data_IF_881397714655
#
_entry.id   IF_881397714655
#
_cell.length_a   1.000
_cell.length_b   1.000
_cell.length_c   1.000
_cell.angle_alpha   90.00
_cell.angle_beta   90.00
_cell.angle_gamma   90.00
#
_symmetry.space_group_name_H-M   'P 1'
#
loop_
_entity.id
_entity.type
_entity.pdbx_description
1 polymer ?
#
# COMPACT_ATOMS: atom_id res chain seq x y z
N UNK A 1 -1.82 23.58 14.46
CA UNK A 1 -2.35 23.03 13.38
C UNK A 1 -1.65 21.70 12.77
N UNK A 2 -1.69 20.81 12.42
CA UNK A 2 -1.29 19.91 11.87
C UNK A 2 -0.95 20.20 10.93
N UNK A 3 0.88 20.22 10.33
CA UNK A 3 0.68 20.88 9.05
C UNK A 3 0.79 19.91 7.89
N UNK A 4 0.33 19.70 6.82
CA UNK A 4 0.47 18.66 5.97
C UNK A 4 0.80 19.59 4.55
N UNK A 5 1.66 18.40 4.08
CA UNK A 5 2.21 18.42 2.24
C UNK A 5 1.75 17.49 1.65
N UNK A 6 1.42 17.62 0.43
CA UNK A 6 0.51 16.63 -0.37
C UNK A 6 1.71 16.93 -1.96
N UNK A 7 1.79 15.91 -2.08
CA UNK A 7 2.57 15.27 -3.09
C UNK A 7 1.40 14.22 -4.36
N UNK A 8 1.56 14.76 -5.63
CA UNK A 8 0.71 14.09 -6.54
C UNK A 8 1.85 13.83 -7.78
N UNK A 9 1.89 13.03 -8.58
CA UNK A 9 2.58 12.85 -9.72
C UNK A 9 2.57 14.05 -10.55
N UNK A 10 1.34 14.64 -10.41
CA UNK A 10 0.99 15.85 -11.47
C UNK A 10 1.77 17.16 -11.19
N UNK A 11 2.42 17.05 -9.63
CA UNK A 11 2.70 18.49 -9.01
C UNK A 11 4.77 18.36 -9.81
N UNK A 12 4.94 18.39 -10.81
CA UNK A 12 5.88 19.03 -11.20
C UNK A 12 7.40 18.73 -10.57
N UNK A 13 8.02 18.13 -9.82
CA UNK A 13 9.28 17.66 -9.18
C UNK A 13 9.52 16.02 -9.54
N UNK A 14 8.82 14.82 -10.29
CA UNK A 14 8.78 13.65 -10.68
C UNK A 14 8.83 13.18 -12.41
N UNK A 15 9.20 14.15 -12.64
CA UNK A 15 9.34 13.60 -14.34
C UNK A 15 9.55 11.97 -14.64
N UNK A 16 8.92 11.05 -15.22
CA UNK A 16 8.38 10.08 -15.40
C UNK A 16 10.19 9.52 -16.51
N UNK A 17 10.49 10.24 -16.88
CA UNK A 17 11.42 10.30 -17.65
C UNK A 17 13.38 10.57 -17.12
N UNK A 18 13.09 10.69 -16.02
CA UNK A 18 14.26 11.18 -14.78
C UNK A 18 14.35 9.58 -14.25
N UNK A 19 13.53 8.79 -14.33
CA UNK A 19 13.35 7.45 -13.10
C UNK A 19 14.86 6.85 -13.71
N UNK A 20 15.78 5.98 -13.14
CA UNK A 20 17.15 5.15 -13.31
C UNK A 20 16.04 3.78 -13.52
N UNK A 21 14.69 3.27 -13.07
CA UNK A 21 14.02 2.20 -12.97
C UNK A 21 12.43 2.57 -13.59
N UNK A 22 12.40 2.47 -14.71
CA UNK A 22 11.28 2.54 -15.52
C UNK A 22 9.99 1.50 -15.36
N UNK A 23 10.14 0.38 -14.50
CA UNK A 23 9.32 -0.44 -13.75
C UNK A 23 8.24 0.38 -12.67
N UNK A 24 7.44 0.31 -13.16
CA UNK A 24 6.02 0.60 -12.56
C UNK A 24 5.99 0.52 -11.01
N UNK A 25 6.78 -0.70 -10.73
CA UNK A 25 7.01 -1.16 -8.70
C UNK A 25 8.18 0.82 -8.68
N UNK A 26 9.47 -0.25 -8.85
CA UNK A 26 10.35 0.91 -8.45
C UNK A 26 9.95 1.82 -8.69
N UNK A 27 9.29 2.57 -10.14
CA UNK A 27 9.07 3.93 -9.72
C UNK A 27 8.53 4.63 -8.76
N UNK A 28 7.37 3.34 -8.37
CA UNK A 28 6.50 3.82 -6.91
C UNK A 28 7.30 4.34 -5.82
N UNK A 29 8.21 3.24 -5.19
CA UNK A 29 9.29 3.25 -4.52
C UNK A 29 10.31 4.78 -4.51
N UNK A 30 10.72 4.59 -5.65
CA UNK A 30 11.53 5.81 -5.52
C UNK A 30 11.19 7.14 -5.47
N UNK A 31 9.85 7.54 -6.20
CA UNK A 31 9.11 8.83 -5.88
C UNK A 31 8.79 8.53 -4.05
N UNK A 32 8.61 7.73 -3.46
CA UNK A 32 7.90 7.59 -1.94
C UNK A 32 9.81 8.10 -1.31
N UNK A 33 11.13 7.51 -1.73
CA UNK A 33 11.83 7.74 -1.00
C UNK A 33 12.38 9.49 -1.69
N UNK A 34 11.88 9.57 -2.90
CA UNK A 34 12.50 11.11 -3.26
C UNK A 34 11.70 12.53 -2.46
N UNK A 35 10.36 11.94 -2.06
CA UNK A 35 9.42 13.01 -1.39
C UNK A 35 10.01 12.81 0.02
N UNK A 36 10.28 11.34 0.97
CA UNK A 36 11.13 11.37 1.61
C UNK A 36 12.55 12.58 2.05
N UNK A 37 13.38 12.54 0.83
CA UNK A 37 14.48 12.63 1.06
C UNK A 37 14.38 14.70 1.08
N UNK A 38 13.19 15.03 0.18
CA UNK A 38 12.68 16.65 0.26
C UNK A 38 12.28 17.48 1.21
N UNK A 39 11.61 15.94 1.93
CA UNK A 39 11.27 16.93 3.37
C UNK A 39 11.82 16.24 4.14
N UNK A 40 12.77 15.82 4.50
CA UNK A 40 13.91 15.76 5.65
C UNK A 40 13.56 16.72 6.77
N UNK A 41 13.81 16.50 8.17
CA UNK A 41 13.82 17.54 8.83
C UNK A 41 12.58 18.15 9.15
N UNK A 42 11.06 18.37 7.99
CA UNK A 42 10.09 19.01 7.98
C UNK A 42 9.17 18.15 8.97
N UNK A 43 8.61 17.26 8.19
CA UNK A 43 8.26 15.71 8.59
C UNK A 43 7.98 14.11 8.85
N UNK A 44 7.85 13.90 10.36
CA UNK A 44 8.62 12.70 10.49
C UNK A 44 8.07 11.61 9.77
N UNK A 45 6.50 11.97 9.46
CA UNK A 45 5.55 10.95 9.00
C UNK A 45 5.45 10.82 7.39
N UNK A 46 5.01 10.14 6.56
CA UNK A 46 5.22 9.79 5.42
C UNK A 46 4.08 9.02 5.14
N UNK A 47 3.01 9.37 4.54
CA UNK A 47 1.84 8.83 4.20
C UNK A 47 1.67 8.69 2.36
N UNK A 48 1.50 7.21 1.71
CA UNK A 48 1.47 7.68 0.45
C UNK A 48 0.38 6.65 0.41
N UNK A 49 -0.95 6.87 -0.30
CA UNK A 49 -2.06 6.42 -1.10
C UNK A 49 -2.14 6.02 -2.32
N UNK A 50 -2.83 5.03 -2.46
CA UNK A 50 -3.50 4.68 -4.53
C UNK A 50 -4.26 6.20 -4.65
N UNK A 51 -4.26 6.16 -5.77
CA UNK A 51 -5.44 7.39 -6.02
C UNK A 51 -6.98 6.24 -6.28
N UNK A 52 -7.08 5.59 -6.60
CA UNK A 52 -7.84 4.11 -7.07
C UNK A 52 -8.80 3.56 -5.83
N UNK A 53 -8.63 3.84 -4.63
CA UNK A 53 -8.92 3.42 -2.99
C UNK A 53 -10.42 3.63 -2.55
N UNK A 54 -11.20 2.73 -2.53
CA UNK A 54 -12.28 2.27 -1.98
C UNK A 54 -11.98 2.24 -0.49
N UNK A 55 -11.99 3.19 0.36
CA UNK A 55 -11.74 2.88 1.95
C UNK A 55 -13.44 2.60 2.53
N UNK A 56 -13.60 1.69 2.85
CA UNK A 56 -15.04 1.15 3.98
C UNK A 56 -14.77 1.77 5.18
N UNK A 57 -16.22 1.56 6.03
CA UNK A 57 -16.02 2.10 7.33
C UNK A 57 -15.22 1.21 8.32
N UNK A 58 -15.38 0.23 7.91
CA UNK A 58 -14.23 -0.79 9.00
C UNK A 58 -12.87 -0.91 8.49
N UNK A 59 -12.45 -0.01 7.44
CA UNK A 59 -11.34 -0.38 7.17
C UNK A 59 -10.80 1.22 7.46
N UNK A 60 -11.67 2.27 7.76
CA UNK A 60 -11.16 3.78 8.76
C UNK A 60 -10.40 3.41 9.54
N UNK A 61 -11.20 2.80 11.05
CA UNK A 61 -10.19 2.10 12.16
C UNK A 61 -8.85 1.92 12.14
N UNK A 62 -9.03 0.90 11.43
CA UNK A 62 -7.79 -0.06 10.92
C UNK A 62 -6.32 0.58 10.44
N UNK A 63 -6.80 1.75 9.75
CA UNK A 63 -5.70 2.89 9.20
C UNK A 63 -5.44 3.85 10.06
N UNK A 64 -6.14 4.02 10.74
CA UNK A 64 -5.99 5.07 11.81
C UNK A 64 -5.25 4.36 12.94
N UNK A 65 -5.33 3.17 13.03
CA UNK A 65 -4.63 3.07 14.10
C UNK A 65 -3.12 2.69 13.44
N UNK A 66 -3.31 1.89 12.64
CA UNK A 66 -1.88 2.30 11.96
C UNK A 66 -1.34 3.21 11.37
N UNK A 67 -1.39 4.06 11.37
CA UNK A 67 -0.62 5.91 11.98
C UNK A 67 -0.40 5.98 13.30
N UNK A 68 -1.31 5.59 14.20
CA UNK A 68 -1.21 5.81 15.75
C UNK A 68 0.22 4.94 16.23
N UNK A 69 0.00 3.66 15.49
CA UNK A 69 1.31 2.76 16.04
C UNK A 69 2.56 3.26 15.34
N UNK A 70 2.62 4.22 14.30
CA UNK A 70 4.08 4.23 13.33
C UNK A 70 3.92 5.59 14.40
N UNK A 71 3.24 6.76 14.58
CA UNK A 71 3.47 7.52 15.58
C UNK A 71 4.25 7.18 17.26
N UNK A 72 3.63 6.47 17.58
CA UNK A 72 3.81 6.04 18.70
C UNK A 72 5.41 4.53 18.84
N UNK A 73 6.03 4.47 17.63
CA UNK A 73 7.08 3.93 17.79
C UNK A 73 6.72 2.55 17.63
N UNK A 74 5.56 2.05 17.98
CA UNK A 74 5.26 0.30 17.93
C UNK A 74 5.50 -0.23 16.62
N UNK A 75 5.93 0.54 15.63
CA UNK A 75 6.08 -0.02 14.57
C UNK A 75 6.53 1.03 13.65
N UNK A 76 7.80 0.51 12.74
CA UNK A 76 8.50 1.92 12.01
C UNK A 76 7.78 2.19 10.41
N UNK A 77 7.07 0.90 9.77
CA UNK A 77 6.62 1.10 8.61
C UNK A 77 5.22 0.08 8.75
N UNK A 78 3.98 0.62 8.20
CA UNK A 78 2.86 -0.17 7.89
C UNK A 78 2.53 -0.11 6.68
N UNK A 79 2.25 -1.42 6.07
CA UNK A 79 1.84 -1.47 4.62
C UNK A 79 0.50 -2.04 5.06
N UNK A 80 -0.26 -1.33 4.15
CA UNK A 80 -1.48 -1.73 4.32
C UNK A 80 -2.65 -1.52 2.84
N UNK A 81 -3.20 -2.77 2.82
CA UNK A 81 -3.98 -3.19 1.38
C UNK A 81 -4.89 -4.24 1.77
N UNK A 82 -5.08 -5.04 0.81
CA UNK A 82 -6.20 -6.04 0.59
C UNK A 82 -6.17 -7.25 0.37
N UNK A 83 -5.44 -8.27 0.89
CA UNK A 83 -5.75 -9.86 0.52
C UNK A 83 -6.97 -10.65 0.09
N UNK A 84 -7.16 -10.99 -0.81
CA UNK A 84 -8.68 -11.55 -0.97
C UNK A 84 -8.50 -12.37 -1.14
N UNK A 85 -6.95 -13.26 -1.12
CA UNK A 85 -6.50 -14.67 -1.34
C UNK A 85 -6.64 -15.60 -0.05
N UNK A 86 -6.52 -14.78 0.94
CA UNK A 86 -6.43 -15.45 2.26
C UNK A 86 -6.98 -14.72 3.50
N UNK A 87 -7.54 -13.87 3.42
CA UNK A 87 -8.26 -13.22 4.51
C UNK A 87 -9.37 -12.06 3.81
N UNK A 88 -10.36 -12.75 2.54
CA UNK A 88 -11.26 -12.01 2.08
C UNK A 88 -12.32 -11.88 2.97
N UNK A 89 -12.65 -12.30 4.11
CA UNK A 89 -13.72 -12.38 5.20
C UNK A 89 -13.74 -11.91 6.16
N UNK A 90 -12.21 -11.15 6.76
CA UNK A 90 -11.59 -10.49 7.70
C UNK A 90 -11.57 -9.29 7.59
N UNK A 91 -12.31 -8.72 8.56
CA UNK A 91 -11.92 -6.74 8.71
C UNK A 91 -10.78 -6.79 9.13
N UNK A 92 -9.33 -7.47 9.74
CA UNK A 92 -8.51 -6.99 9.56
C UNK A 92 -7.49 -8.54 9.54
N UNK A 93 -6.30 -8.51 9.28
CA UNK A 93 -5.12 -9.34 9.56
C UNK A 93 -4.01 -8.50 9.89
N UNK A 94 -3.03 -8.80 10.74
CA UNK A 94 -1.82 -8.07 10.88
C UNK A 94 -0.74 -8.77 10.97
N UNK A 95 0.63 -8.86 10.49
CA UNK A 95 1.70 -9.89 10.30
C UNK A 95 2.51 -9.05 10.30
N UNK A 96 4.15 -9.53 10.72
CA UNK A 96 5.17 -9.02 10.56
C UNK A 96 5.78 -9.03 9.02
N UNK A 97 6.59 -7.81 8.62
CA UNK A 97 6.74 -7.94 7.24
C UNK A 97 7.74 -8.44 6.51
N UNK A 98 8.71 -8.76 7.75
CA UNK A 98 9.48 -9.97 7.66
C UNK A 98 9.11 -11.40 7.60
N UNK A 99 7.99 -11.85 7.91
CA UNK A 99 7.31 -13.20 7.56
C UNK A 99 6.29 -13.35 6.77
N UNK A 100 6.05 -12.24 5.73
CA UNK A 100 5.77 -12.38 4.24
C UNK A 100 6.18 -12.30 3.59
N UNK A 101 5.94 -13.02 1.99
CA UNK A 101 7.25 -12.83 0.77
C UNK A 101 6.38 -11.47 -0.14
N UNK A 102 5.44 -10.70 0.25
CA UNK A 102 4.75 -9.49 -0.42
C UNK A 102 4.00 -9.27 0.67
N UNK A 103 4.25 -7.65 0.65
CA UNK A 103 3.77 -6.57 1.90
C UNK A 103 2.58 -6.17 0.86
N UNK A 104 1.57 -5.72 1.57
CA UNK A 104 0.27 -4.64 1.03
C UNK A 104 1.00 -3.20 0.59
N UNK A 105 0.12 -2.75 -0.67
CA UNK A 105 0.91 -1.04 -1.40
C UNK A 105 0.22 -0.48 -1.43
N UNK A 106 -1.04 -0.27 -0.82
CA UNK A 106 -2.38 0.37 -1.08
C UNK A 106 -2.20 1.76 -0.53
N UNK A 107 -2.03 1.82 1.04
CA UNK A 107 -1.25 2.96 1.80
C UNK A 107 -0.14 1.88 2.65
N UNK A 108 0.85 2.82 1.92
CA UNK A 108 2.53 3.30 2.93
C UNK A 108 2.46 4.12 3.81
N UNK A 109 2.32 4.04 5.16
CA UNK A 109 2.69 4.87 6.55
C UNK A 109 4.32 4.48 6.72
N UNK A 110 4.84 5.36 6.87
CA UNK A 110 6.43 5.39 7.11
C UNK A 110 7.05 6.41 8.18
N UNK A 111 7.63 6.21 9.02
CA UNK A 111 8.69 6.84 9.64
C UNK A 111 9.78 7.25 8.86
N UNK A 112 9.95 8.84 8.45
CA UNK A 112 11.00 9.16 7.57
C UNK A 112 12.29 8.70 8.17
N UNK A 113 12.32 8.27 9.41
CA UNK A 113 14.07 8.07 9.84
C UNK A 113 14.27 6.50 9.99
N UNK A 114 13.32 5.71 9.36
CA UNK A 114 13.53 4.44 9.38
C UNK A 114 13.49 4.08 7.61
N UNK A 115 13.46 5.27 6.67
CA UNK A 115 13.14 5.18 5.11
C UNK A 115 15.09 5.35 4.81
N UNK A 116 15.32 4.43 3.79
CA UNK A 116 16.51 4.77 3.13
C UNK A 116 16.87 6.00 2.68
N UNK A 117 17.87 6.29 2.17
CA UNK A 117 17.91 7.08 1.10
C UNK A 117 17.30 6.76 -0.37
N UNK A 118 17.26 7.83 -1.52
CA UNK A 118 17.25 7.60 -2.67
C UNK A 118 17.99 6.78 -2.90
N UNK A 119 19.70 6.85 -2.93
CA UNK A 119 20.58 6.50 -3.34
C UNK A 119 20.97 5.17 -2.97
N UNK A 120 20.22 5.07 -1.32
CA UNK A 120 20.82 3.31 -0.73
C UNK A 120 19.07 2.87 -1.57
N UNK A 121 18.14 3.13 -1.63
CA UNK A 121 16.97 2.50 -2.46
C UNK A 121 17.58 2.17 -3.82
N UNK A 122 18.19 2.91 -4.94
CA UNK A 122 18.92 2.61 -6.23
C UNK A 122 19.84 1.37 -6.16
N UNK A 123 21.03 1.53 -5.29
CA UNK A 123 21.41 0.27 -5.09
C UNK A 123 21.30 -1.29 -4.65
N UNK A 124 19.97 -0.74 -3.95
CA UNK A 124 18.98 -2.08 -3.77
C UNK A 124 18.26 -2.49 -4.32
N UNK A 125 17.85 -1.73 -5.77
CA UNK A 125 17.01 -1.98 -6.50
C UNK A 125 17.48 -2.55 -7.58
N UNK A 126 19.14 -1.92 -7.68
CA UNK A 126 20.05 -2.41 -9.03
C UNK A 126 20.55 -3.62 -8.85
N UNK A 127 20.48 -4.16 -7.71
CA UNK A 127 20.65 -6.02 -7.39
C UNK A 127 19.66 -6.74 -7.73
N UNK A 128 18.32 -6.23 -7.98
CA UNK A 128 16.69 -7.01 -8.41
C UNK A 128 16.68 -7.11 -9.97
N UNK A 129 16.72 -8.32 -10.12
CA UNK A 129 15.67 -8.52 -11.85
C UNK A 129 14.82 -7.48 -12.17
N UNK A 130 15.28 -7.48 -13.20
CA UNK A 130 13.67 -6.62 -13.74
C UNK A 130 12.22 -6.78 -13.54
N UNK A 131 11.79 -8.45 -13.47
CA UNK A 131 10.82 -8.87 -13.16
C UNK A 131 10.61 -8.94 -11.42
N UNK A 132 11.08 -8.40 -10.48
CA UNK A 132 10.83 -8.00 -9.48
C UNK A 132 10.31 -6.47 -8.96
N UNK A 133 10.72 -5.65 -10.09
CA UNK A 133 11.02 -4.30 -10.20
C UNK A 133 9.63 -3.61 -10.49
N UNK A 134 9.32 -4.67 -11.35
CA UNK A 134 7.75 -4.35 -12.01
C UNK A 134 6.40 -4.71 -10.63
N UNK A 135 6.55 -5.13 -9.61
CA UNK A 135 5.31 -5.59 -8.78
C UNK A 135 5.97 -4.99 -7.14
N UNK A 136 4.99 -3.98 -7.41
CA UNK A 136 4.75 -3.27 -6.31
C UNK A 136 5.36 -3.75 -4.54
N UNK A 137 4.22 -4.72 -4.20
CA UNK A 137 4.25 -5.70 -3.13
C UNK A 137 5.57 -6.63 -3.05
N UNK A 138 6.45 -6.52 -3.89
CA UNK A 138 7.13 -7.35 -3.50
C UNK A 138 8.61 -6.26 -3.31
N UNK A 139 8.47 -4.70 -3.56
CA UNK A 139 9.72 -4.10 -3.53
C UNK A 139 9.58 -3.44 -2.27
N UNK A 140 8.17 -2.85 -2.10
CA UNK A 140 7.73 -1.70 -1.20
C UNK A 140 8.71 -1.94 0.36
N UNK A 141 9.13 -3.07 0.56
CA UNK A 141 10.14 -3.71 1.21
C UNK A 141 11.38 -2.91 1.63
N UNK A 142 12.13 -2.54 0.14
CA UNK A 142 12.93 -2.25 0.13
C UNK A 142 13.32 -0.81 0.65
N UNK A 143 12.61 0.06 0.79
CA UNK A 143 12.59 1.32 1.55
C UNK A 143 12.97 1.10 2.82
N UNK A 144 12.82 0.22 3.73
CA UNK A 144 13.25 0.26 5.20
C UNK A 144 14.71 -0.16 5.75
N UNK A 145 14.92 0.76 6.15
CA UNK A 145 16.23 1.03 6.78
C UNK A 145 16.43 -0.75 7.57
N UNK A 146 17.58 -1.38 7.50
CA UNK A 146 17.84 -2.43 7.93
C UNK A 146 17.51 -2.53 10.19
N UNK A 147 16.60 -3.52 10.35
CA UNK A 147 16.52 -3.41 11.87
C UNK A 147 14.98 -2.47 11.79
N UNK A 148 14.88 -1.54 10.83
CA UNK A 148 13.42 -0.84 11.64
C UNK A 148 12.42 -1.99 11.42
N UNK A 149 11.53 -1.94 12.48
CA UNK A 149 10.14 -2.40 12.33
C UNK A 149 9.00 -2.24 11.12
N UNK A 150 8.38 -3.67 10.59
CA UNK A 150 7.74 -3.26 9.57
C UNK A 150 6.39 -4.50 10.07
N UNK A 151 5.35 -3.95 9.71
CA UNK A 151 3.94 -4.70 9.64
C UNK A 151 2.96 -4.49 8.40
N UNK A 152 2.97 -5.70 7.80
CA UNK A 152 1.61 -5.85 6.41
C UNK A 152 0.40 -6.25 7.54
N UNK A 153 -0.86 -5.22 7.18
CA UNK A 153 -1.82 -5.11 7.64
C UNK A 153 -3.16 -5.41 6.26
N UNK A 154 -3.86 -6.14 5.78
CA UNK A 154 -4.97 -6.45 5.12
C UNK A 154 -6.08 -5.77 5.94
N UNK A 155 -6.71 -5.09 5.50
CA UNK A 155 -8.11 -4.93 5.76
C UNK A 155 -9.35 -4.39 4.93
N UNK A 156 -10.40 -4.46 4.91
CA UNK A 156 -11.50 -4.51 3.64
C UNK A 156 -10.97 -2.82 2.85
N UNK A 157 -10.70 -2.77 2.24
CA UNK A 157 -9.81 -2.11 0.90
C UNK A 157 -10.71 -2.35 -0.15
N UNK A 158 -10.82 -1.65 -1.01
CA UNK A 158 -11.14 -1.86 -2.39
C UNK A 158 -10.46 -0.84 -3.43
N UNK A 159 -10.25 -1.71 -4.92
CA UNK A 159 -9.67 -0.75 -5.80
C UNK A 159 -11.37 -0.68 -6.55
N UNK A 160 -11.12 0.59 -6.95
CA UNK A 160 -12.31 1.56 -8.13
C UNK A 160 -11.55 0.80 -9.46
N UNK A 161 -12.64 -0.01 -10.11
CA UNK A 161 -12.28 -0.23 -11.69
C UNK A 161 -12.98 -0.17 -12.49
N UNK A 162 -14.38 0.42 -11.97
CA UNK A 162 -15.33 0.83 -13.31
C UNK A 162 -15.58 2.52 -12.53
N UNK A 163 -16.03 3.04 -13.70
CA UNK A 163 -16.76 4.16 -12.85
C UNK A 163 -18.83 3.71 -12.75
N UNK A 164 -19.21 4.10 -11.65
CA UNK A 164 -20.46 4.03 -11.69
C UNK A 164 -20.87 5.16 -10.80
N UNK A 165 -22.40 5.38 -10.98
CA UNK A 165 -23.03 6.55 -10.69
C UNK A 165 -23.11 6.29 -8.48
N UNK A 166 -23.26 5.33 -8.42
CA UNK A 166 -23.26 4.82 -6.67
C UNK A 166 -22.42 3.59 -6.69
N UNK A 167 -21.79 2.92 -5.49
CA UNK A 167 -20.81 1.76 -5.32
C UNK A 167 -21.41 1.22 -4.22
N UNK A 168 -21.55 0.28 -4.11
CA UNK A 168 -21.26 -0.73 -2.90
C UNK A 168 -20.59 -1.61 -3.00
N UNK A 169 -19.79 -1.61 -1.23
CA UNK A 169 -18.38 -2.65 -1.67
C UNK A 169 -18.71 -4.22 -2.07
N UNK A 170 -19.97 -4.57 -2.42
CA UNK A 170 -19.88 -6.00 -2.87
C UNK A 170 -19.26 -5.60 -4.19
N UNK A 171 -20.36 -4.72 -5.25
CA UNK A 171 -20.32 -4.35 -6.48
C UNK A 171 -18.57 -4.26 -6.67
N UNK A 172 -17.81 -3.20 -6.03
CA UNK A 172 -16.34 -2.93 -6.05
C UNK A 172 -15.49 -4.35 -5.57
N UNK A 173 -15.60 -5.00 -5.23
CA UNK A 173 -14.97 -6.49 -4.93
C UNK A 173 -15.45 -7.49 -6.55
N UNK A 174 -16.47 -6.95 -6.56
CA UNK A 174 -17.27 -7.70 -7.82
C UNK A 174 -16.27 -7.67 -9.29
N UNK A 175 -16.25 -6.27 -9.05
CA UNK A 175 -15.75 -5.75 -10.56
C UNK A 175 -13.95 -5.79 -10.38
N UNK A 176 -13.61 -6.02 -9.28
CA UNK A 176 -12.01 -6.43 -9.47
C UNK A 176 -11.80 -7.62 -9.02
N UNK A 177 -12.67 -8.52 -8.96
CA UNK A 177 -11.93 -9.92 -8.95
C UNK A 177 -12.70 -11.14 -9.78
N UNK A 178 -13.83 -10.68 -10.41
CA UNK A 178 -14.48 -11.13 -11.40
C UNK A 178 -13.76 -11.14 -12.74
N UNK A 179 -12.92 -10.47 -13.28
CA UNK A 179 -12.06 -10.32 -14.32
C UNK A 179 -10.47 -11.10 -13.83
N UNK A 180 -10.15 -11.65 -12.68
CA UNK A 180 -9.08 -12.40 -12.29
C UNK A 180 -9.09 -13.40 -12.57
N UNK A 181 -8.54 -14.42 -13.27
CA UNK A 181 -8.75 -15.87 -14.14
C UNK A 181 -8.18 -16.95 -12.69
N UNK A 182 -7.47 -15.98 -11.94
CA UNK A 182 -6.46 -17.00 -10.55
C UNK A 182 -7.28 -16.36 -9.16
N UNK A 183 -8.46 -16.33 -9.42
CA UNK A 183 -8.91 -16.12 -7.85
C UNK A 183 -9.36 -17.57 -7.62
N UNK A 184 -9.20 -17.59 -6.12
CA UNK A 184 -9.25 -18.90 -5.33
C UNK A 184 -10.96 -19.44 -5.30
N UNK A 185 -11.70 -20.52 -5.91
CA UNK A 185 -12.53 -20.99 -5.62
C UNK A 185 -13.50 -20.48 -4.03
N UNK A 186 -12.84 -20.62 -3.45
CA UNK A 186 -13.56 -20.53 -2.16
C UNK A 186 -13.51 -18.80 -1.61
N UNK A 187 -12.74 -17.91 -1.98
CA UNK A 187 -12.82 -16.73 -1.82
C UNK A 187 -13.68 -15.97 -3.06
N UNK A 188 -13.74 -16.61 -3.88
CA UNK A 188 -14.84 -16.33 -5.34
C UNK A 188 -16.69 -16.97 -4.54
N UNK A 189 -16.67 -17.97 -4.30
CA UNK A 189 -17.74 -18.43 -3.72
C UNK A 189 -18.05 -17.59 -2.27
N UNK A 190 -17.66 -16.82 -1.43
CA UNK A 190 -17.80 -15.83 -0.65
C UNK A 190 -18.43 -15.03 -1.13
N UNK A 191 -17.33 -14.13 -2.20
CA UNK A 191 -18.46 -13.17 -2.96
C UNK A 191 -19.08 -13.10 -3.73
N UNK A 192 -19.52 -14.44 -3.48
CA UNK A 192 -20.90 -14.72 -4.76
C UNK A 192 -21.79 -14.94 -3.60
N UNK A 193 -22.09 -15.43 -2.55
CA UNK A 193 -23.01 -15.80 -1.16
C UNK A 193 -23.16 -15.06 -0.43
N UNK A 194 -21.75 -14.15 -0.05
CA UNK A 194 -22.16 -13.19 1.31
C UNK A 194 -22.24 -11.64 0.87
N UNK A 195 -23.14 -11.50 0.08
CA UNK A 195 -23.23 -9.82 -0.78
C UNK A 195 -23.79 -8.85 0.51
N UNK A 196 -24.53 -9.84 1.84
CA UNK A 196 -25.18 -8.41 2.56
C UNK A 196 -23.98 -8.41 3.48
N UNK A 197 -22.91 -9.11 3.94
CA UNK A 197 -21.51 -9.00 5.44
C UNK A 197 -20.66 -7.96 4.57
N UNK A 198 -20.69 -8.23 2.86
CA UNK A 198 -19.70 -7.52 2.43
C UNK A 198 -20.44 -6.16 2.23
N UNK A 199 -21.41 -6.14 2.32
CA UNK A 199 -22.04 -4.27 2.09
C UNK A 199 -22.02 -3.89 3.56
N UNK A 200 -21.35 -4.40 4.43
CA UNK A 200 -21.99 -3.70 5.89
C UNK A 200 -20.01 -3.67 6.43
N UNK A 201 -19.12 -4.07 5.41
CA UNK A 201 -17.93 -3.48 5.85
C UNK A 201 -17.68 -2.38 5.66
#
# INVERSE_FOLDING_TARGET
>A
GCDVHWFTHDNETLQRDQHPFPEAGAMQVTDFCRARDLLEGRYDILIKMRTDLWITDTAWPVIFEQVDRVVAGKTNIGYVGYNFLEHYDKVMNRKNADEVKKVQDFIVIAHGSAMVTTEELFKRLGKNAWKKRINGNKIWRYIRRDGALAETVSTQIYLIRKERPAYTNWQLLWDWFSVKKDAPAHSMEWLRTERHTINKF
#
